data_IF_180556516906
#
_entry.id   IF_180556516906
#
_cell.length_a   1.000
_cell.length_b   1.000
_cell.length_c   1.000
_cell.angle_alpha   90.00
_cell.angle_beta   90.00
_cell.angle_gamma   90.00
#
_symmetry.space_group_name_H-M   'P 1'
#
loop_
_entity.id
_entity.type
_entity.pdbx_description
1 polymer ?
#
# COMPACT_ATOMS: atom_id res chain seq x y z
N UNK A 1 -24.23 15.42 -12.89
CA UNK A 1 -24.70 16.46 -13.89
C UNK A 1 -23.39 17.59 -14.13
N UNK A 2 -23.04 17.58 -15.49
CA UNK A 2 -22.49 18.09 -15.98
C UNK A 2 -21.62 17.79 -16.76
N UNK A 3 -21.33 17.27 -18.22
CA UNK A 3 -20.76 17.37 -19.13
C UNK A 3 -21.35 17.84 -20.54
N UNK A 4 -21.49 19.43 -20.48
CA UNK A 4 -21.77 20.00 -21.51
C UNK A 4 -21.53 20.51 -22.70
N UNK A 5 -21.91 19.82 -23.95
CA UNK A 5 -21.61 20.49 -25.23
C UNK A 5 -21.19 21.95 -25.30
N UNK A 6 -19.74 22.39 -25.75
CA UNK A 6 -19.40 23.62 -25.68
C UNK A 6 -18.72 23.55 -27.12
N UNK A 7 -19.74 24.60 -27.61
CA UNK A 7 -20.16 24.84 -28.78
C UNK A 7 -19.92 26.35 -29.42
N UNK A 8 -18.66 26.63 -29.85
CA UNK A 8 -18.30 28.19 -30.32
C UNK A 8 -19.01 28.17 -30.98
N UNK A 9 -20.10 29.61 -31.19
CA UNK A 9 -21.14 29.97 -32.09
C UNK A 9 -20.38 30.75 -33.16
N UNK A 10 -19.28 30.99 -33.19
CA UNK A 10 -18.47 31.96 -34.48
C UNK A 10 -18.01 31.36 -35.27
N UNK A 11 -17.67 29.71 -35.41
CA UNK A 11 -16.67 28.95 -36.22
C UNK A 11 -17.11 27.74 -36.83
N UNK A 12 -18.23 27.06 -36.18
CA UNK A 12 -19.11 25.59 -36.84
C UNK A 12 -18.63 24.79 -36.14
N UNK A 13 -17.66 24.73 -35.06
CA UNK A 13 -17.18 23.51 -34.28
C UNK A 13 -17.68 23.37 -33.05
N UNK A 14 -18.05 22.49 -32.65
CA UNK A 14 -18.72 21.92 -31.24
C UNK A 14 -17.72 21.03 -30.65
N UNK A 15 -17.33 21.19 -29.73
CA UNK A 15 -16.15 20.57 -28.63
C UNK A 15 -17.30 19.47 -27.59
N UNK A 16 -17.22 18.27 -27.76
CA UNK A 16 -17.48 17.11 -27.85
C UNK A 16 -17.12 16.33 -26.12
N UNK A 17 -17.93 16.15 -25.35
CA UNK A 17 -16.88 15.41 -24.44
C UNK A 17 -18.08 14.33 -24.07
N UNK A 18 -17.03 13.33 -23.07
CA UNK A 18 -17.79 11.97 -22.23
C UNK A 18 -17.04 11.89 -20.89
N UNK A 19 -17.43 11.08 -20.06
CA UNK A 19 -17.41 10.91 -18.67
C UNK A 19 -16.63 9.41 -18.45
N UNK A 20 -15.96 8.87 -18.27
CA UNK A 20 -15.28 7.88 -18.06
C UNK A 20 -15.11 7.41 -16.87
N UNK A 21 -15.61 6.81 -15.94
CA UNK A 21 -15.73 6.26 -14.59
C UNK A 21 -14.84 5.13 -14.35
N UNK A 22 -13.69 4.95 -13.98
CA UNK A 22 -12.98 3.24 -14.09
C UNK A 22 -13.52 2.70 -12.10
N UNK A 23 -14.03 1.53 -12.16
CA UNK A 23 -13.28 1.07 -10.98
C UNK A 23 -11.96 0.90 -10.45
N UNK A 24 -12.09 0.18 -9.29
CA UNK A 24 -10.71 0.37 -8.82
C UNK A 24 -9.40 -0.03 -9.71
N UNK A 25 -8.36 0.29 -9.96
CA UNK A 25 -7.48 0.49 -10.96
C UNK A 25 -5.77 -0.45 -10.25
N UNK A 26 -5.82 -1.46 -11.34
CA UNK A 26 -4.65 -2.25 -10.97
C UNK A 26 -3.79 -2.69 -11.92
N UNK A 27 -2.92 -2.86 -12.07
CA UNK A 27 -2.01 -3.26 -12.82
C UNK A 27 -0.29 -2.53 -12.58
N UNK A 28 0.38 -3.02 -13.50
CA UNK A 28 2.03 -2.31 -13.68
C UNK A 28 1.78 -1.24 -13.76
N UNK A 29 2.56 0.12 -12.75
CA UNK A 29 2.71 1.17 -13.12
C UNK A 29 1.72 2.18 -12.11
N UNK A 30 0.33 1.09 -11.28
CA UNK A 30 -0.37 2.04 -10.65
C UNK A 30 0.37 2.63 -9.55
N UNK A 31 0.26 4.05 -9.02
CA UNK A 31 1.23 4.46 -8.31
C UNK A 31 -0.02 4.97 -7.07
N UNK A 32 -1.10 4.77 -7.00
CA UNK A 32 -2.15 5.06 -5.87
C UNK A 32 -2.61 4.68 -4.36
N UNK A 33 -2.90 3.05 -5.12
CA UNK A 33 -3.30 2.45 -4.26
C UNK A 33 -2.61 1.25 -4.07
N UNK A 34 -1.96 0.76 -4.91
CA UNK A 34 -1.39 -0.95 -4.59
C UNK A 34 0.43 -0.26 -4.07
N UNK A 35 0.55 0.81 -4.33
CA UNK A 35 1.73 0.96 -3.47
C UNK A 35 1.28 1.52 -1.73
N UNK A 36 0.65 2.14 -1.66
CA UNK A 36 0.20 1.79 0.15
C UNK A 36 -0.14 0.71 0.38
N UNK A 37 -0.91 -0.15 -0.42
CA UNK A 37 -1.92 -1.70 0.27
C UNK A 37 -0.20 -2.27 0.81
N UNK A 38 0.79 -2.36 -0.58
CA UNK A 38 1.79 -3.37 0.05
C UNK A 38 2.63 -2.28 0.96
N UNK A 39 2.82 -1.20 1.11
CA UNK A 39 3.68 -0.85 2.68
C UNK A 39 3.24 -0.94 3.55
N UNK A 40 1.74 -0.66 3.29
CA UNK A 40 0.90 -1.28 5.18
C UNK A 40 1.39 -2.69 4.97
N UNK A 41 0.87 -3.58 4.54
CA UNK A 41 1.34 -4.79 4.69
C UNK A 41 2.67 -5.07 5.26
N UNK A 42 3.57 -4.72 4.25
CA UNK A 42 5.20 -4.76 4.58
C UNK A 42 5.43 -4.34 6.05
N UNK A 43 4.40 -3.01 6.79
CA UNK A 43 4.87 -2.62 7.76
C UNK A 43 4.08 -3.47 9.18
N UNK A 44 3.42 -4.34 8.44
CA UNK A 44 2.29 -4.76 9.20
C UNK A 44 1.33 -4.17 9.99
N UNK A 45 1.13 -2.84 9.47
CA UNK A 45 -0.14 -2.36 9.80
C UNK A 45 -1.38 -2.43 8.55
N UNK A 46 -2.10 -3.95 8.27
CA UNK A 46 -3.14 -4.25 7.86
C UNK A 46 -3.93 -5.17 8.94
N UNK A 47 -4.08 -4.84 10.00
CA UNK A 47 -4.15 -5.76 11.66
C UNK A 47 -5.92 -6.43 11.61
N UNK A 48 -6.61 -6.11 10.07
CA UNK A 48 -8.15 -6.00 9.86
C UNK A 48 -8.43 -6.00 8.38
N UNK A 49 -9.54 -7.34 8.21
CA UNK A 49 -10.07 -7.01 6.64
C UNK A 49 -11.29 -6.12 7.35
N UNK A 50 -11.78 -5.21 6.37
CA UNK A 50 -13.07 -4.16 6.62
C UNK A 50 -14.54 -4.69 5.94
N UNK A 51 -15.53 -4.62 6.80
CA UNK A 51 -16.57 -5.19 6.48
C UNK A 51 -16.93 -6.61 6.56
N UNK A 52 -17.52 -7.37 5.69
CA UNK A 52 -17.71 -8.46 5.35
C UNK A 52 -17.31 -9.28 3.86
N UNK A 53 -17.23 -10.74 4.09
CA UNK A 53 -16.92 -11.21 2.81
C UNK A 53 -17.94 -11.05 1.91
N UNK A 54 -19.00 -11.03 2.13
CA UNK A 54 -20.04 -10.34 0.84
C UNK A 54 -19.69 -9.22 0.56
N UNK A 55 -19.72 -8.07 0.85
CA UNK A 55 -18.91 -7.04 -0.06
C UNK A 55 -18.19 -7.25 -0.84
N UNK A 56 -18.76 -6.49 -1.87
CA UNK A 56 -18.11 -6.64 -3.97
C UNK A 56 -17.71 -5.43 -4.00
N UNK A 57 -16.42 -5.59 -4.85
CA UNK A 57 -16.32 -4.16 -5.34
C UNK A 57 -15.71 -4.23 -7.31
N UNK A 58 -15.58 -3.74 -7.85
CA UNK A 58 -15.20 -4.08 -9.23
C UNK A 58 -13.87 -3.44 -9.26
N UNK A 59 -12.88 -4.30 -10.06
CA UNK A 59 -11.47 -3.22 -10.67
C UNK A 59 -11.55 -3.67 -11.85
N UNK A 60 -10.65 -2.75 -12.57
CA UNK A 60 -10.43 -2.57 -13.69
C UNK A 60 -8.74 -2.62 -14.14
N UNK A 61 -8.05 -3.43 -14.99
CA UNK A 61 -6.92 -3.35 -15.19
C UNK A 61 -6.05 -2.73 -15.77
N UNK A 62 -5.14 -1.62 -15.87
CA UNK A 62 -4.71 -0.83 -16.52
C UNK A 62 -4.85 -0.19 -17.78
N UNK A 63 -4.59 -1.53 -18.72
CA UNK A 63 -4.53 -1.44 -20.04
C UNK A 63 -6.19 -1.60 -20.78
N UNK A 64 -6.89 -2.37 -19.63
CA UNK A 64 -8.55 -1.90 -20.02
C UNK A 64 -9.03 -1.26 -20.03
N UNK A 65 -8.46 -0.38 -19.17
CA UNK A 65 -8.57 1.31 -19.06
C UNK A 65 -8.12 2.55 -20.00
N UNK A 66 -7.22 2.10 -20.46
CA UNK A 66 -6.92 2.13 -21.25
C UNK A 66 -7.32 2.39 -23.15
N UNK A 67 -7.76 1.03 -23.43
CA UNK A 67 -8.57 0.50 -24.34
C UNK A 67 -9.95 1.33 -24.16
N UNK A 68 -10.44 1.50 -22.37
CA UNK A 68 -11.94 2.26 -22.69
C UNK A 68 -11.87 3.60 -23.02
N UNK A 69 -10.64 4.06 -22.47
CA UNK A 69 -9.84 5.83 -23.20
C UNK A 69 -10.05 6.09 -24.56
N UNK A 70 -9.51 4.81 -25.64
CA UNK A 70 -9.31 5.10 -26.66
C UNK A 70 -10.42 5.20 -27.36
N UNK A 71 -11.39 3.82 -27.23
CA UNK A 71 -12.53 3.62 -27.29
C UNK A 71 -13.61 4.76 -27.55
N UNK A 72 -13.53 5.46 -26.30
CA UNK A 72 -14.10 6.78 -25.66
C UNK A 72 -14.07 7.98 -26.47
N UNK A 73 -12.70 7.66 -26.98
CA UNK A 73 -12.29 9.07 -28.01
C UNK A 73 -12.68 9.11 -29.17
N UNK A 74 -12.67 7.60 -30.28
CA UNK A 74 -13.07 7.26 -31.25
C UNK A 74 -14.22 7.53 -31.38
N UNK A 75 -15.47 7.47 -30.25
CA UNK A 75 -16.75 7.77 -30.33
C UNK A 75 -16.95 8.95 -29.61
N UNK A 76 -16.31 10.23 -29.78
CA UNK A 76 -16.62 11.48 -29.80
C UNK A 76 -16.08 12.06 -30.92
N UNK A 77 -15.27 11.00 -32.32
CA UNK A 77 -15.32 11.81 -33.04
C UNK A 77 -16.65 12.01 -34.47
N UNK A 78 -16.31 13.27 -34.72
CA UNK A 78 -17.69 14.04 -35.58
C UNK A 78 -17.46 14.31 -37.37
N UNK A 79 -15.89 13.31 -37.73
CA UNK A 79 -15.50 13.49 -38.57
C UNK A 79 -15.18 12.02 -39.47
N UNK A 80 -15.89 11.22 -38.53
CA UNK A 80 -15.91 9.88 -39.33
C UNK A 80 -16.59 9.58 -40.82
N UNK A 81 -15.79 9.27 -41.73
CA UNK A 81 -16.89 8.79 -42.62
C UNK A 81 -17.49 8.13 -42.87
N UNK A 82 -18.85 8.95 -43.22
CA UNK A 82 -20.11 8.02 -42.82
C UNK A 82 -20.85 7.62 -41.67
N UNK A 83 -20.75 8.23 -40.88
CA UNK A 83 -21.50 8.27 -39.54
C UNK A 83 -21.68 10.58 -39.39
N UNK A 84 -23.30 10.41 -40.12
CA UNK A 84 -23.89 11.82 -39.67
C UNK A 84 -24.77 12.01 -38.36
N UNK A 85 -24.26 13.38 -37.63
CA UNK A 85 -24.80 13.70 -36.32
C UNK A 85 -24.07 13.66 -35.30
N UNK A 86 -24.88 13.80 -34.19
CA UNK A 86 -23.94 13.90 -32.70
C UNK A 86 -23.47 12.71 -32.46
N UNK A 87 -22.22 12.67 -31.88
CA UNK A 87 -21.55 11.62 -31.48
C UNK A 87 -21.97 10.86 -30.19
N UNK A 88 -22.17 9.40 -30.51
CA UNK A 88 -23.05 8.58 -29.18
C UNK A 88 -22.17 9.04 -27.87
N UNK A 89 -20.73 9.04 -27.51
CA UNK A 89 -20.24 9.70 -26.65
C UNK A 89 -21.08 10.65 -25.77
N UNK A 90 -21.35 11.61 -26.95
CA UNK A 90 -21.27 13.11 -26.41
C UNK A 90 -22.31 13.35 -25.31
N UNK A 91 -21.34 14.21 -24.01
CA UNK A 91 -22.16 14.31 -22.89
C UNK A 91 -22.58 12.94 -22.06
N UNK A 92 -22.36 11.95 -22.85
CA UNK A 92 -21.99 10.74 -22.24
C UNK A 92 -21.22 9.86 -20.53
N UNK A 93 -22.08 9.79 -19.79
CA UNK A 93 -21.25 8.78 -18.43
C UNK A 93 -21.14 7.55 -18.99
N UNK A 94 -20.05 6.76 -19.03
CA UNK A 94 -19.26 5.18 -19.17
C UNK A 94 -18.50 4.81 -17.61
N UNK A 95 -19.36 3.89 -16.73
CA UNK A 95 -18.60 2.98 -16.20
C UNK A 95 -17.71 2.55 -16.50
N UNK A 96 -16.83 1.92 -16.28
CA UNK A 96 -15.39 0.95 -16.59
C UNK A 96 -14.83 -0.15 -15.77
N UNK A 97 -15.39 -1.21 -16.36
CA UNK A 97 -14.80 -2.56 -15.18
C UNK A 97 -14.37 -3.73 -16.16
N UNK A 98 -13.68 -4.70 -15.10
CA UNK A 98 -13.59 -5.93 -15.84
C UNK A 98 -14.81 -7.08 -15.70
N UNK A 99 -15.65 -6.29 -15.12
CA UNK A 99 -17.08 -7.14 -15.26
C UNK A 99 -17.27 -8.35 -14.09
N UNK A 100 -16.06 -8.34 -13.20
CA UNK A 100 -15.55 -9.79 -12.34
C UNK A 100 -15.82 -8.80 -11.04
N UNK A 101 -16.95 -8.62 -10.68
CA UNK A 101 -17.08 -7.95 -8.93
C UNK A 101 -16.90 -9.14 -7.85
N UNK A 102 -16.06 -8.92 -6.73
CA UNK A 102 -15.03 -9.90 -6.09
C UNK A 102 -15.03 -8.80 -4.72
N UNK A 103 -14.39 -9.67 -3.73
CA UNK A 103 -14.02 -8.95 -2.45
C UNK A 103 -13.20 -7.75 -2.56
N UNK A 104 -12.42 -7.29 -2.06
CA UNK A 104 -11.25 -6.20 -2.07
C UNK A 104 -9.95 -6.88 -1.06
N UNK A 105 -10.24 -7.99 -0.42
CA UNK A 105 -9.32 -8.74 0.23
C UNK A 105 -8.82 -10.14 -0.56
N UNK A 106 -10.23 -10.55 -1.00
CA UNK A 106 -9.98 -11.52 -2.20
C UNK A 106 -9.07 -11.28 -3.28
N UNK A 107 -9.49 -10.07 -3.60
CA UNK A 107 -8.22 -9.85 -4.95
C UNK A 107 -6.68 -9.43 -4.74
N UNK A 108 -6.73 -8.53 -3.64
CA UNK A 108 -5.17 -8.38 -3.08
C UNK A 108 -4.85 -9.60 -2.48
N UNK A 109 -5.38 -10.50 -2.43
CA UNK A 109 -4.59 -11.75 -1.33
C UNK A 109 -3.71 -12.51 -2.31
N UNK A 110 -4.06 -12.93 -3.78
CA UNK A 110 -2.66 -13.70 -4.46
C UNK A 110 -1.47 -12.65 -4.72
N UNK A 111 -1.79 -10.91 -4.94
CA UNK A 111 -0.76 -10.10 -4.81
C UNK A 111 0.02 -10.02 -3.45
N UNK A 112 -0.61 -10.11 -1.93
CA UNK A 112 0.49 -10.15 -1.13
C UNK A 112 0.87 -11.37 -0.66
N UNK A 113 0.47 -12.34 -1.14
CA UNK A 113 0.92 -13.72 -0.48
C UNK A 113 1.75 -13.88 -1.71
N UNK A 114 2.18 -13.30 -2.86
CA UNK A 114 3.18 -13.42 -3.83
C UNK A 114 4.42 -12.62 -3.46
N UNK A 115 4.39 -11.82 -2.54
CA UNK A 115 5.22 -10.90 -1.76
C UNK A 115 5.71 -11.00 -0.16
N UNK A 116 5.03 -12.85 -0.06
CA UNK A 116 5.86 -12.93 1.70
C UNK A 116 4.87 -11.90 2.69
N UNK A 117 3.81 -11.05 2.35
CA UNK A 117 3.18 -10.66 3.37
C UNK A 117 1.56 -11.67 3.55
N UNK A 118 1.59 -11.31 5.07
CA UNK A 118 -0.14 -12.00 5.44
C UNK A 118 -1.15 -10.87 5.16
N UNK A 119 -1.99 -11.27 4.92
CA UNK A 119 -3.20 -10.96 5.37
C UNK A 119 -4.14 -10.87 6.38
N UNK A 120 -4.57 -9.64 6.90
CA UNK A 120 -5.71 -10.16 8.34
C UNK A 120 -6.58 -11.02 8.23
N UNK A 121 -6.61 -11.78 9.65
CA UNK A 121 -6.97 -12.73 9.74
C UNK A 121 -8.43 -12.37 10.32
N UNK A 122 -8.88 -11.22 11.40
CA UNK A 122 -9.60 -10.95 11.49
C UNK A 122 -10.59 -9.76 10.73
N UNK A 123 -11.90 -9.88 10.86
CA UNK A 123 -12.99 -8.49 10.31
C UNK A 123 -12.93 -7.49 11.31
N UNK A 124 -13.05 -6.89 10.85
CA UNK A 124 -13.61 -5.47 12.16
C UNK A 124 -14.72 -5.11 10.76
N UNK A 125 -16.08 -4.97 11.92
CA UNK A 125 -17.13 -4.23 11.40
C UNK A 125 -17.10 -2.70 10.69
N UNK A 126 -17.65 -2.24 9.86
CA UNK A 126 -17.62 -0.64 9.59
C UNK A 126 -18.14 0.27 10.22
N UNK A 127 -18.95 0.03 10.96
CA UNK A 127 -18.90 1.14 11.97
C UNK A 127 -17.75 1.16 13.15
N UNK A 128 -17.61 0.35 13.28
CA UNK A 128 -15.86 0.40 14.23
C UNK A 128 -14.82 0.50 13.26
N UNK A 129 -14.31 0.44 12.22
CA UNK A 129 -14.10 1.14 11.50
C UNK A 129 -13.69 2.48 10.98
N UNK A 130 -15.07 3.39 11.06
CA UNK A 130 -15.50 4.37 10.79
C UNK A 130 -14.71 5.31 12.03
N UNK A 131 -15.34 4.54 13.14
CA UNK A 131 -15.32 5.42 14.68
C UNK A 131 -13.53 5.57 14.43
N UNK A 132 -12.91 4.26 13.90
CA UNK A 132 -11.27 4.83 14.64
C UNK A 132 -10.62 5.50 13.14
N UNK A 133 -11.33 5.46 11.98
CA UNK A 133 -11.34 6.33 10.52
C UNK A 133 -11.07 8.02 11.23
N UNK A 134 -12.51 8.44 12.06
CA UNK A 134 -12.58 9.66 12.46
C UNK A 134 -11.35 10.02 13.51
N UNK A 135 -10.94 8.98 14.26
CA UNK A 135 -9.92 9.32 14.89
C UNK A 135 -8.65 9.76 14.23
N UNK A 136 -8.35 9.06 13.41
CA UNK A 136 -7.19 9.23 12.51
C UNK A 136 -7.45 10.72 11.90
N UNK A 137 -8.61 10.90 11.28
CA UNK A 137 -9.32 12.09 10.37
C UNK A 137 -8.76 13.49 11.07
N UNK A 138 -9.24 13.43 12.73
CA UNK A 138 -9.25 14.40 13.72
C UNK A 138 -7.87 14.75 13.98
N UNK A 139 -6.83 13.31 14.09
CA UNK A 139 -5.89 13.87 14.32
C UNK A 139 -4.65 14.68 13.13
N UNK A 140 -5.12 13.85 11.78
CA UNK A 140 -4.18 14.75 10.75
C UNK A 140 -5.03 16.21 10.48
N UNK A 141 -6.22 16.40 10.90
CA UNK A 141 -6.81 17.53 10.84
C UNK A 141 -5.68 18.23 11.45
N UNK A 142 -6.16 18.24 13.00
CA UNK A 142 -4.74 19.05 14.05
C UNK A 142 -3.69 18.82 13.59
N UNK A 143 -3.02 18.26 12.77
CA UNK A 143 -1.67 18.12 11.73
C UNK A 143 -1.54 18.59 10.93
N UNK A 144 -2.93 19.28 10.22
CA UNK A 144 -2.38 19.83 8.75
C UNK A 144 -1.82 20.92 8.24
N UNK A 145 -1.53 21.75 9.21
CA UNK A 145 0.10 22.25 9.05
C UNK A 145 1.69 21.70 9.06
N UNK A 146 1.74 20.98 9.06
CA UNK A 146 2.55 19.32 9.31
C UNK A 146 2.46 18.57 8.24
N UNK A 147 1.67 18.19 7.58
CA UNK A 147 1.35 17.70 6.27
C UNK A 147 1.94 17.58 5.49
N UNK A 148 3.11 18.80 4.96
CA UNK A 148 4.11 18.50 3.77
C UNK A 148 5.71 17.91 4.94
N UNK A 149 5.48 17.41 5.57
CA UNK A 149 6.93 17.30 6.60
C UNK A 149 6.75 15.79 6.07
N UNK A 150 8.13 15.40 5.87
CA UNK A 150 8.76 14.47 5.66
C UNK A 150 8.72 13.26 6.30
N UNK A 151 8.72 13.50 7.83
CA UNK A 151 8.12 12.65 9.09
C UNK A 151 7.02 12.46 9.15
N UNK A 152 5.96 12.71 8.78
CA UNK A 152 4.57 12.62 9.35
C UNK A 152 4.20 11.47 8.31
N UNK A 153 3.96 10.42 8.75
CA UNK A 153 2.93 9.32 8.01
C UNK A 153 1.75 9.67 7.51
N UNK A 154 1.62 8.89 6.18
CA UNK A 154 0.17 8.95 5.79
C UNK A 154 -1.22 8.46 7.27
N UNK A 155 -1.97 9.38 7.34
CA UNK A 155 -2.95 8.21 7.90
C UNK A 155 -3.04 6.79 7.59
N UNK A 156 -3.08 6.34 8.60
CA UNK A 156 -3.38 4.28 8.73
C UNK A 156 -4.94 4.17 7.95
N UNK A 157 -5.77 4.80 8.66
CA UNK A 157 -7.05 4.42 7.60
C UNK A 157 -8.03 5.98 7.86
N UNK A 158 -8.92 6.41 6.74
CA UNK A 158 -9.62 7.59 6.66
C UNK A 158 -10.97 7.35 6.25
N UNK A 159 -12.31 7.65 6.55
CA UNK A 159 -13.38 7.11 5.98
C UNK A 159 -13.80 6.82 4.99
N UNK A 160 -13.17 7.70 3.85
CA UNK A 160 -13.31 7.31 2.29
C UNK A 160 -12.86 5.67 1.68
N UNK A 161 -11.26 5.75 2.88
CA UNK A 161 -11.15 4.17 2.49
C UNK A 161 -12.34 3.07 3.22
N UNK A 162 -12.59 3.70 4.28
CA UNK A 162 -13.58 2.36 5.57
C UNK A 162 -14.67 2.23 4.44
N UNK A 163 -15.58 3.58 3.60
CA UNK A 163 -16.53 3.15 2.77
C UNK A 163 -16.12 2.69 1.18
N UNK A 164 -14.74 2.97 0.73
CA UNK A 164 -14.13 1.78 -0.73
C UNK A 164 -14.01 -0.04 -0.16
N UNK A 165 -14.00 -0.26 1.03
CA UNK A 165 -13.89 -1.32 0.88
C UNK A 165 -14.47 -2.05 2.22
N UNK A 166 -15.43 -1.36 2.77
CA UNK A 166 -16.63 -2.10 3.76
C UNK A 166 -17.93 -1.80 3.26
N UNK A 167 -17.96 -1.14 1.79
CA UNK A 167 -19.44 -0.89 1.28
C UNK A 167 -19.73 -1.74 -0.46
N UNK A 168 -20.79 -2.35 -0.32
CA UNK A 168 -20.98 -2.79 -2.11
C UNK A 168 -21.06 -1.79 -3.06
N UNK A 169 -20.20 -1.90 -3.73
CA UNK A 169 -19.83 -0.53 -4.89
C UNK A 169 -19.56 -1.49 -6.48
N UNK A 170 -20.00 -1.86 -6.96
CA UNK A 170 -19.22 -1.99 -8.46
C UNK A 170 -20.62 -1.57 -9.66
N UNK A 171 -20.17 -1.34 -10.55
CA UNK A 171 -21.32 -0.71 -11.70
C UNK A 171 -21.23 -1.45 -13.01
N UNK A 172 -22.36 -1.41 -14.01
CA UNK A 172 -22.74 -2.25 -15.46
C UNK A 172 -21.56 -1.66 -16.06
N UNK A 173 -20.82 -2.29 -16.53
CA UNK A 173 -20.22 -1.39 -17.54
C UNK A 173 -21.04 -2.03 -19.42
N UNK A 174 -22.14 -2.24 -19.34
CA UNK A 174 -23.32 -2.27 -20.29
C UNK A 174 -23.49 -1.26 -21.43
N UNK A 175 -23.44 -0.23 -20.83
CA UNK A 175 -23.35 1.05 -21.35
C UNK A 175 -22.10 1.62 -22.69
N UNK A 176 -20.97 0.93 -21.53
CA UNK A 176 -19.34 1.28 -22.57
C UNK A 176 -19.31 0.12 -23.70
N UNK A 177 -20.14 -1.14 -23.14
CA UNK A 177 -19.89 -1.79 -24.34
C UNK A 177 -20.74 -2.14 -25.53
N UNK A 178 -22.08 -1.60 -25.55
CA UNK A 178 -22.75 -1.16 -26.15
C UNK A 178 -22.48 0.26 -26.73
N UNK A 179 -22.24 1.39 -26.49
CA UNK A 179 -21.85 2.35 -27.34
C UNK A 179 -20.60 3.15 -27.81
N UNK A 180 -19.80 2.31 -27.01
CA UNK A 180 -18.12 2.48 -27.10
C UNK A 180 -17.70 0.91 -27.66
N UNK A 181 -17.94 -0.17 -27.90
CA UNK A 181 -17.75 -1.42 -28.43
C UNK A 181 -16.62 -1.89 -26.89
N UNK A 182 -16.89 -1.32 -25.54
CA UNK A 182 -15.88 -1.95 -24.63
C UNK A 182 -15.57 -3.01 -24.47
N UNK A 183 -14.93 -3.89 -24.88
CA UNK A 183 -14.40 -5.80 -24.18
C UNK A 183 -13.30 -5.22 -23.64
N UNK A 184 -13.14 -6.03 -22.68
CA UNK A 184 -11.96 -6.22 -21.30
C UNK A 184 -11.43 -6.82 -22.59
N UNK A 185 -10.01 -6.63 -22.62
CA UNK A 185 -8.99 -7.47 -23.45
C UNK A 185 -7.67 -8.37 -22.48
N UNK A 186 -7.66 -8.11 -21.42
CA UNK A 186 -7.05 -8.21 -20.34
C UNK A 186 -7.93 -9.16 -19.56
N UNK A 187 -8.09 -10.75 -19.38
CA UNK A 187 -8.23 -11.38 -17.80
C UNK A 187 -7.98 -10.60 -16.66
N UNK A 188 -9.19 -10.83 -15.80
CA UNK A 188 -8.69 -10.49 -14.34
C UNK A 188 -7.01 -11.33 -13.75
N UNK A 189 -7.22 -12.16 -14.41
CA UNK A 189 -6.19 -13.52 -13.65
C UNK A 189 -4.88 -12.80 -14.83
N UNK A 190 -4.65 -12.76 -15.92
CA UNK A 190 -3.87 -12.24 -16.58
C UNK A 190 -2.99 -10.72 -16.15
N UNK A 191 -4.50 -9.72 -15.98
CA UNK A 191 -3.99 -8.71 -15.02
C UNK A 191 -3.17 -8.62 -13.93
N UNK A 192 -3.67 -9.91 -12.79
CA UNK A 192 -2.78 -9.97 -11.93
C UNK A 192 -1.88 -10.72 -11.65
N UNK A 193 -1.51 -11.63 -12.90
CA UNK A 193 -0.49 -12.45 -13.25
C UNK A 193 0.49 -11.19 -13.33
N UNK A 194 0.72 -10.07 -14.47
CA UNK A 194 1.26 -9.06 -14.82
C UNK A 194 1.40 -8.26 -13.90
N UNK A 195 0.47 -7.84 -12.46
CA UNK A 195 0.74 -7.08 -11.60
C UNK A 195 1.56 -7.80 -10.38
N UNK A 196 1.36 -9.65 -10.21
CA UNK A 196 2.69 -9.77 -9.38
C UNK A 196 3.60 -9.60 -9.63
N UNK A 197 4.30 -10.10 -11.19
CA UNK A 197 5.44 -9.84 -11.99
C UNK A 197 6.08 -8.93 -11.08
N UNK A 198 5.58 -7.35 -11.59
CA UNK A 198 5.60 -6.35 -11.51
C UNK A 198 6.22 -6.03 -10.22
N UNK A 199 5.34 -6.37 -9.03
CA UNK A 199 5.64 -5.60 -7.54
C UNK A 199 6.57 -6.61 -7.01
N UNK A 200 6.93 -7.70 -7.85
CA UNK A 200 8.01 -8.61 -7.27
C UNK A 200 9.74 -8.17 -7.79
N UNK A 201 9.38 -7.38 -8.66
CA UNK A 201 10.55 -6.89 -9.27
C UNK A 201 11.11 -5.90 -8.51
N UNK A 202 9.99 -5.38 -8.17
CA UNK A 202 10.17 -3.56 -7.56
C UNK A 202 10.63 -4.41 -5.94
N UNK A 203 9.71 -5.33 -5.52
CA UNK A 203 10.59 -5.57 -4.42
C UNK A 203 11.75 -6.27 -4.25
N UNK A 204 12.27 -6.97 -4.73
CA UNK A 204 13.75 -7.51 -5.03
C UNK A 204 14.63 -5.86 -5.75
N UNK A 205 14.14 -5.22 -6.22
CA UNK A 205 14.99 -3.73 -6.02
C UNK A 205 14.80 -3.13 -4.67
N UNK A 206 13.99 -2.95 -4.01
CA UNK A 206 13.80 -2.30 -2.75
C UNK A 206 14.60 -3.02 -1.28
N UNK A 207 14.74 -1.94 -0.69
CA UNK A 207 15.26 -2.85 0.88
C UNK A 207 14.22 -2.99 1.59
N UNK A 208 13.92 -4.85 1.76
CA UNK A 208 12.83 -5.38 2.55
C UNK A 208 13.01 -4.57 3.98
N UNK A 209 12.48 -5.19 5.01
CA UNK A 209 12.74 -4.69 6.14
C UNK A 209 11.07 -5.70 7.40
N UNK A 210 11.98 -5.29 8.21
CA UNK A 210 10.47 -5.60 9.46
C UNK A 210 9.55 -4.96 9.69
N UNK A 211 8.49 -5.77 10.37
CA UNK A 211 7.46 -4.83 10.28
C UNK A 211 7.62 -4.01 11.85
N UNK A 212 6.73 -2.86 11.23
CA UNK A 212 7.01 -1.63 12.46
C UNK A 212 6.90 -2.29 14.25
N UNK A 213 5.92 -3.22 14.57
CA UNK A 213 6.35 -4.01 15.72
C UNK A 213 8.03 -4.30 16.19
N UNK A 214 8.60 -5.08 15.33
CA UNK A 214 9.66 -5.19 15.50
C UNK A 214 10.73 -4.42 15.79
N UNK A 215 10.30 -2.91 15.22
CA UNK A 215 11.12 -1.65 15.16
C UNK A 215 10.72 -1.31 16.66
N UNK A 216 9.65 -0.98 16.98
CA UNK A 216 9.24 -0.89 18.28
C UNK A 216 9.44 -1.19 19.22
N UNK A 217 9.59 -3.05 19.17
CA UNK A 217 10.24 -3.62 20.47
C UNK A 217 11.77 -3.29 20.69
N UNK A 218 12.30 -3.67 19.76
CA UNK A 218 13.70 -3.47 19.77
C UNK A 218 14.19 -2.21 20.21
N UNK A 219 14.41 -1.11 19.33
CA UNK A 219 14.53 0.37 20.09
C UNK A 219 13.75 0.46 21.29
N UNK A 220 12.71 0.63 21.34
CA UNK A 220 12.50 0.43 23.28
C UNK A 220 13.09 -0.21 24.01
N UNK A 221 13.25 -1.17 24.24
CA UNK A 221 14.08 -2.43 24.62
C UNK A 221 15.56 -2.06 24.97
N UNK A 222 16.24 -1.37 23.50
CA UNK A 222 17.60 -1.23 23.46
C UNK A 222 17.64 -0.10 24.79
N UNK A 223 16.67 1.14 24.54
CA UNK A 223 16.63 2.30 24.81
C UNK A 223 16.26 1.83 26.58
N UNK A 224 15.50 0.84 26.38
CA UNK A 224 14.80 0.67 28.15
C UNK A 224 16.14 0.65 28.85
N UNK A 225 16.85 -0.76 28.54
CA UNK A 225 17.91 -1.33 28.89
C UNK A 225 19.42 0.03 29.35
N UNK A 226 19.89 0.52 28.30
CA UNK A 226 20.64 1.99 28.60
C UNK A 226 20.13 2.30 29.62
N UNK A 227 18.50 3.48 29.52
CA UNK A 227 18.48 3.75 30.25
C UNK A 227 18.04 3.02 31.98
N UNK A 228 17.80 2.20 32.00
CA UNK A 228 18.24 1.23 33.14
C UNK A 228 19.52 1.79 34.05
N UNK A 229 20.25 0.96 33.10
CA UNK A 229 21.67 1.18 33.50
C UNK A 229 22.64 2.34 33.87
N UNK A 230 22.30 3.34 33.40
CA UNK A 230 22.88 4.71 32.97
C UNK A 230 22.19 6.06 33.42
N UNK A 231 20.58 6.19 33.47
CA UNK A 231 20.06 7.29 33.73
C UNK A 231 19.95 7.49 35.15
N UNK A 232 19.58 8.82 35.78
CA UNK A 232 19.03 9.00 37.03
C UNK A 232 17.98 8.36 37.35
N UNK A 233 17.53 8.19 38.62
CA UNK A 233 15.92 7.88 38.70
C UNK A 233 14.84 8.57 38.46
N UNK A 234 14.70 9.68 37.53
CA UNK A 234 13.60 10.35 36.99
C UNK A 234 13.31 9.84 35.75
N UNK A 235 11.69 10.21 36.12
CA UNK A 235 10.60 10.18 35.46
C UNK A 235 10.58 8.18 35.32
N UNK A 236 10.16 7.79 33.95
CA UNK A 236 9.96 6.49 33.74
C UNK A 236 11.15 5.47 34.61
N UNK A 237 12.48 6.00 34.31
CA UNK A 237 14.03 5.47 34.87
C UNK A 237 13.55 3.93 36.17
N UNK A 238 13.25 4.99 37.13
CA UNK A 238 13.03 3.57 38.32
C UNK A 238 11.94 2.62 37.99
N UNK A 239 11.05 2.72 36.87
CA UNK A 239 10.21 1.27 36.97
C UNK A 239 10.98 0.27 35.84
N UNK A 240 11.54 0.86 34.78
CA UNK A 240 12.55 0.23 33.71
C UNK A 240 13.52 -0.61 34.81
N UNK A 241 14.07 -0.28 35.43
CA UNK A 241 15.53 -0.44 36.40
C UNK A 241 14.89 -1.49 37.28
N UNK A 242 13.74 -1.13 37.53
CA UNK A 242 12.66 -2.67 38.53
C UNK A 242 12.59 -3.46 37.60
N UNK A 243 12.46 -3.79 36.48
CA UNK A 243 11.93 -4.91 35.57
C UNK A 243 12.92 -5.07 35.03
N UNK A 244 14.70 -4.14 35.00
CA UNK A 244 15.53 -4.89 34.77
C UNK A 244 16.20 -5.86 35.54
N UNK A 245 16.18 -5.10 36.80
CA UNK A 245 16.74 -6.25 38.44
C UNK A 245 16.07 -7.08 38.25
N UNK A 246 14.71 -7.26 38.11
CA UNK A 246 13.92 -8.36 38.05
C UNK A 246 14.35 -9.33 37.17
N UNK A 247 14.50 -9.37 35.55
CA UNK A 247 15.30 -9.89 34.74
C UNK A 247 16.50 -10.44 35.06
N UNK A 248 17.43 -9.11 35.30
CA UNK A 248 18.61 -9.74 35.15
C UNK A 248 19.83 -9.08 36.64
N UNK A 249 19.03 -9.16 37.54
CA UNK A 249 19.20 -9.61 39.54
C UNK A 249 20.46 -8.60 39.62
N UNK A 250 21.04 -8.01 39.47
CA UNK A 250 21.89 -7.12 39.24
C UNK A 250 22.28 -5.97 37.71
N UNK A 251 22.73 -4.53 38.92
CA UNK A 251 22.69 -3.28 37.83
C UNK A 251 23.75 -4.26 36.72
N UNK A 252 25.08 -4.74 37.00
CA UNK A 252 26.35 -5.18 36.25
C UNK A 252 25.33 -6.26 35.12
N UNK A 253 24.67 -7.36 35.61
CA UNK A 253 23.67 -7.58 35.03
C UNK A 253 22.71 -7.11 33.76
N UNK A 254 22.61 -5.70 34.29
CA UNK A 254 21.56 -5.22 33.04
C UNK A 254 22.78 -4.21 32.30
N UNK A 255 23.99 -3.90 33.04
CA UNK A 255 24.83 -3.23 31.68
C UNK A 255 25.67 -4.30 30.81
N UNK A 256 25.71 -5.33 31.62
CA UNK A 256 26.32 -6.23 30.74
C UNK A 256 25.35 -6.52 29.28
N UNK A 257 23.98 -7.01 29.44
CA UNK A 257 23.52 -7.35 28.72
C UNK A 257 22.56 -6.25 27.58
N UNK A 258 23.41 -4.88 27.98
CA UNK A 258 23.05 -4.08 27.00
C UNK A 258 24.88 -4.45 26.13
N UNK A 259 25.95 -4.04 27.04
CA UNK A 259 26.71 -4.35 25.93
C UNK A 259 26.64 -5.12 25.12
N UNK A 260 26.52 -6.65 25.73
CA UNK A 260 26.26 -8.48 24.66
C UNK A 260 25.29 -7.79 23.51
N UNK A 261 24.03 -7.50 24.05
CA UNK A 261 23.18 -6.55 22.69
C UNK A 261 23.69 -5.64 21.71
N UNK A 262 24.27 -4.88 21.74
CA UNK A 262 25.46 -3.98 21.18
C UNK A 262 26.05 -4.69 19.90
N UNK A 263 26.85 -5.20 21.38
CA UNK A 263 27.95 -6.18 20.47
C UNK A 263 27.40 -7.21 19.76
N UNK A 264 26.45 -7.61 19.83
CA UNK A 264 25.44 -8.84 18.45
C UNK A 264 25.15 -7.96 17.56
N UNK A 265 24.28 -6.88 17.80
CA UNK A 265 23.70 -6.00 16.56
C UNK A 265 24.80 -5.05 15.61
N UNK A 266 26.26 -5.25 16.16
CA UNK A 266 27.55 -4.37 15.57
C UNK A 266 27.89 -5.87 14.67
N UNK A 267 28.21 -7.00 15.08
CA UNK A 267 28.34 -7.82 14.43
C UNK A 267 27.56 -8.39 13.02
N UNK A 268 26.09 -8.12 13.28
CA UNK A 268 25.02 -8.87 12.26
C UNK A 268 24.68 -7.17 11.63
N UNK A 269 25.19 -6.34 12.00
CA UNK A 269 25.47 -5.40 11.10
C UNK A 269 26.22 -5.30 10.03
N UNK A 270 27.72 -5.57 10.47
CA UNK A 270 28.96 -5.80 9.84
C UNK A 270 28.92 -6.97 8.78
N UNK A 271 28.25 -8.13 9.44
CA UNK A 271 27.84 -9.56 8.67
C UNK A 271 26.91 -8.83 7.61
N UNK A 272 25.60 -8.69 7.63
CA UNK A 272 25.08 -8.28 6.49
C UNK A 272 25.15 -7.28 5.34
N UNK A 273 26.25 -6.30 6.39
CA UNK A 273 26.86 -5.57 5.14
C UNK A 273 27.53 -5.87 3.91
N UNK A 274 28.61 -7.03 4.56
CA UNK A 274 29.46 -8.05 3.59
C UNK A 274 28.43 -9.11 2.46
N UNK A 275 27.39 -9.51 3.12
CA UNK A 275 26.60 -10.50 2.91
C UNK A 275 25.72 -9.90 1.19
N UNK A 276 25.13 -8.50 1.76
CA UNK A 276 24.30 -7.74 1.10
C UNK A 276 25.44 -7.36 -0.01
N UNK A 277 26.90 -6.82 0.21
CA UNK A 277 27.53 -6.82 -1.40
C UNK A 277 27.58 -7.67 -2.04
N UNK A 278 26.85 -8.90 -1.95
CA UNK A 278 27.00 -10.08 -2.81
C UNK A 278 25.75 -10.04 -3.69
N UNK A 279 24.76 -9.81 -2.33
CA UNK A 279 23.24 -10.56 -3.01
C UNK A 279 22.37 -9.24 -3.06
N UNK A 280 22.65 -8.13 -2.74
CA UNK A 280 21.52 -6.81 -3.09
C UNK A 280 22.76 -5.81 -2.81
N UNK A 281 24.18 -5.20 -3.67
CA UNK A 281 25.04 -4.22 -3.55
C UNK A 281 23.83 -3.04 -3.15
N UNK A 282 23.29 -2.81 -4.16
CA UNK A 282 22.48 -1.63 -4.44
C UNK A 282 21.67 -1.20 -2.90
N UNK A 283 21.14 -1.95 -2.29
CA UNK A 283 20.88 -1.88 -0.76
C UNK A 283 21.69 -1.97 0.54
N UNK A 284 22.84 -2.22 -0.10
CA UNK A 284 24.05 -3.13 0.84
C UNK A 284 24.42 -2.01 2.08
N UNK A 285 24.13 -1.06 1.95
CA UNK A 285 23.88 0.27 3.06
C UNK A 285 22.76 0.46 3.93
N UNK A 286 21.61 0.04 3.29
CA UNK A 286 20.54 -0.08 3.84
C UNK A 286 20.45 -1.20 5.12
N UNK A 287 21.02 -2.45 4.18
CA UNK A 287 21.18 -3.63 5.09
C UNK A 287 22.15 -3.49 6.07
N UNK A 288 23.09 -2.99 6.28
CA UNK A 288 24.12 -2.56 7.31
C UNK A 288 23.25 -1.93 8.36
N UNK A 289 22.67 -0.50 8.30
CA UNK A 289 21.84 0.45 9.16
C UNK A 289 20.53 0.05 9.82
N UNK A 290 20.02 -1.19 8.70
CA UNK A 290 18.70 -1.51 9.61
C UNK A 290 19.19 -2.76 10.07
N UNK A 291 19.70 -4.12 9.73
CA UNK A 291 20.67 -4.96 10.41
C UNK A 291 21.33 -4.30 11.74
N UNK A 292 21.92 -2.91 11.91
CA UNK A 292 22.40 -2.34 13.10
C UNK A 292 21.46 -2.26 14.20
N UNK A 293 20.53 -1.85 13.22
CA UNK A 293 18.85 -0.99 14.40
C UNK A 293 18.12 -2.24 15.03
N UNK A 294 18.11 -3.39 14.15
CA UNK A 294 17.41 -4.27 14.83
C UNK A 294 17.28 -5.69 14.94
N UNK A 295 18.93 -5.91 14.66
CA UNK A 295 19.81 -7.19 14.86
C UNK A 295 19.06 -7.68 14.00
N UNK A 296 19.24 -9.54 14.68
CA UNK A 296 18.72 -10.77 13.76
C UNK A 296 17.80 -10.46 12.85
N UNK A 297 16.40 -10.01 13.67
CA UNK A 297 15.05 -9.77 12.49
C UNK A 297 15.45 -9.38 11.22
N UNK A 298 16.12 -8.38 10.69
CA UNK A 298 16.50 -7.44 9.70
C UNK A 298 17.75 -8.71 9.16
N UNK A 299 18.47 -9.07 9.52
CA UNK A 299 19.59 -10.58 9.11
C UNK A 299 18.54 -11.50 8.51
N UNK A 300 17.94 -11.89 8.98
CA UNK A 300 16.78 -12.70 8.99
C UNK A 300 16.18 -12.96 7.39
N UNK A 301 15.91 -11.78 6.76
CA UNK A 301 15.82 -10.94 5.91
C UNK A 301 16.20 -11.00 4.48
N UNK A 302 17.49 -10.56 4.50
CA UNK A 302 19.00 -10.48 4.12
C UNK A 302 19.21 -12.06 3.73
N UNK A 303 19.00 -12.72 4.62
CA UNK A 303 19.32 -14.34 4.31
C UNK A 303 18.57 -15.06 3.72
N UNK A 304 16.99 -14.69 4.05
CA UNK A 304 16.24 -15.74 2.89
C UNK A 304 15.96 -14.95 1.56
N UNK A 305 16.87 -13.64 1.30
CA UNK A 305 17.42 -13.05 -0.04
C UNK A 305 18.19 -13.46 -0.51
N UNK A 306 19.35 -14.15 0.25
CA UNK A 306 20.63 -14.64 -0.17
C UNK A 306 20.40 -16.22 -0.76
N UNK A 307 19.23 -16.92 0.06
CA UNK A 307 18.91 -18.32 -0.50
C UNK A 307 18.17 -18.77 -1.95
N UNK A 308 17.88 -17.20 -2.14
CA UNK A 308 16.92 -17.28 -3.59
C UNK A 308 17.58 -16.84 -4.79
N UNK A 309 18.87 -16.18 -4.45
CA UNK A 309 19.67 -16.01 -5.51
C UNK A 309 21.39 -16.93 -5.70
N UNK A 310 21.16 -17.85 -4.53
CA UNK A 310 22.10 -18.45 -4.80
C UNK A 310 21.57 -20.26 -5.03
#
# INVERSE_FOLDING_TARGET
MGDSLLCRNNIGKCLYTCAVRPAAIYGPGEERHLPRIVSMAKLGLVPFKIGNANVKTDWVYVDNLLLALLLASMRLLDDIPGKEGRPVAAGQPYFISDGSPINTFEFIQPLLKSLDYDLPKSWLAVSHALYLAKIFWAVYTMLYPLLNRWWLPQPFILPAEVYKVGLTHYFSYLKAQQELGYVPMVSPREGMAATISYWQDRKNKSLDGPTIYVWGIILIGMISLFASGWFPPIGPVPLLRSIGLMLFRSMFGIRLAFYLATAAHIGEGMYAWRLAKRVDPDNATGWFWQTFALGFPSLRLLLKRAKKVA
#
